data_IF_857431301779
#
_entry.id   IF_857431301779
#
_cell.length_a   1.000
_cell.length_b   1.000
_cell.length_c   1.000
_cell.angle_alpha   90.00
_cell.angle_beta   90.00
_cell.angle_gamma   90.00
#
_symmetry.space_group_name_H-M   'P 1'
#
loop_
_entity.id
_entity.type
_entity.pdbx_description
1 polymer ?
#
# COMPACT_ATOMS: atom_id res chain seq x y z
N UNK A 1 52.26 -42.47 -44.12
CA UNK A 1 50.52 -42.38 -43.66
C UNK A 1 50.28 -42.45 -42.55
N UNK A 2 50.24 -40.77 -41.49
CA UNK A 2 50.47 -40.84 -40.01
C UNK A 2 48.71 -40.66 -39.83
N UNK A 3 47.71 -41.58 -39.05
CA UNK A 3 46.68 -41.45 -39.13
C UNK A 3 46.68 -40.37 -37.63
N UNK A 4 46.33 -38.93 -37.71
CA UNK A 4 46.27 -38.19 -36.39
C UNK A 4 44.54 -38.17 -35.98
N UNK A 5 44.44 -38.57 -34.69
CA UNK A 5 42.97 -38.93 -34.24
C UNK A 5 42.77 -38.04 -33.54
N UNK A 6 41.78 -37.16 -33.74
CA UNK A 6 41.22 -35.60 -32.82
C UNK A 6 40.36 -35.96 -32.30
N UNK A 7 40.57 -36.48 -30.63
CA UNK A 7 39.67 -36.28 -29.42
C UNK A 7 39.09 -35.09 -29.11
N UNK A 8 37.73 -35.27 -29.53
CA UNK A 8 36.78 -34.51 -29.20
C UNK A 8 36.46 -34.31 -27.41
N UNK A 9 36.45 -33.79 -27.28
CA UNK A 9 36.27 -33.23 -25.32
C UNK A 9 34.75 -33.08 -25.60
N UNK A 10 33.78 -33.91 -24.92
CA UNK A 10 32.57 -33.90 -24.78
C UNK A 10 32.63 -33.10 -23.27
N UNK A 11 32.30 -31.76 -23.42
CA UNK A 11 31.78 -30.77 -22.31
C UNK A 11 30.52 -31.38 -21.78
N UNK A 12 30.46 -32.09 -20.78
CA UNK A 12 29.35 -32.46 -19.72
C UNK A 12 28.84 -30.64 -18.82
N UNK A 13 28.12 -30.06 -19.50
CA UNK A 13 27.49 -28.84 -18.90
C UNK A 13 27.08 -29.13 -17.53
N UNK A 14 26.94 -29.54 -16.27
CA UNK A 14 26.12 -29.67 -15.04
C UNK A 14 25.29 -28.23 -15.12
N UNK A 15 24.09 -28.17 -15.68
CA UNK A 15 22.61 -27.52 -14.98
C UNK A 15 22.50 -27.88 -13.55
N UNK A 16 23.14 -27.60 -12.58
CA UNK A 16 22.79 -27.44 -11.74
C UNK A 16 21.77 -26.69 -10.94
N UNK A 17 20.39 -27.19 -11.13
CA UNK A 17 19.17 -26.69 -11.17
C UNK A 17 18.97 -26.14 -10.24
N UNK A 18 19.35 -24.80 -9.68
CA UNK A 18 19.35 -23.91 -8.64
C UNK A 18 17.69 -23.58 -8.67
N UNK A 19 17.29 -24.04 -7.91
CA UNK A 19 15.38 -23.56 -7.78
C UNK A 19 15.84 -22.15 -7.07
N UNK A 20 15.74 -21.33 -7.77
CA UNK A 20 15.70 -19.64 -7.23
C UNK A 20 14.31 -19.68 -6.16
N UNK A 21 14.13 -19.81 -5.49
CA UNK A 21 12.93 -19.78 -4.81
C UNK A 21 12.25 -18.07 -5.48
N UNK A 22 11.30 -18.13 -6.77
CA UNK A 22 10.73 -17.04 -6.96
C UNK A 22 9.81 -16.03 -5.61
N UNK A 23 10.83 -15.47 -5.10
CA UNK A 23 10.58 -14.47 -4.41
C UNK A 23 9.60 -13.38 -4.74
N UNK A 24 8.27 -13.57 -4.83
CA UNK A 24 7.54 -12.31 -5.57
C UNK A 24 7.80 -11.48 -4.74
N UNK A 25 7.14 -10.50 -4.65
CA UNK A 25 7.74 -8.78 -3.80
C UNK A 25 6.36 -8.13 -4.24
N UNK A 26 6.07 -7.43 -3.26
CA UNK A 26 5.28 -6.33 -3.67
C UNK A 26 5.65 -5.63 -4.60
N UNK A 27 5.22 -5.43 -5.76
CA UNK A 27 5.22 -4.22 -6.88
C UNK A 27 5.26 -3.02 -6.69
N UNK A 28 6.30 -2.18 -7.04
CA UNK A 28 6.62 -0.51 -6.51
C UNK A 28 5.18 0.28 -7.51
N UNK A 29 4.32 -0.51 -8.65
CA UNK A 29 3.22 0.09 -8.69
C UNK A 29 2.08 -0.69 -8.15
N UNK A 30 2.46 -1.57 -7.39
CA UNK A 30 1.05 -2.11 -6.67
C UNK A 30 -0.14 -1.25 -6.01
N UNK A 31 -1.85 -1.76 -6.15
CA UNK A 31 -2.35 -0.88 -5.42
C UNK A 31 -2.88 -1.74 -4.62
N UNK A 32 -3.17 -1.28 -3.24
CA UNK A 32 -3.51 -2.09 -2.02
C UNK A 32 -4.95 -1.48 -2.24
N UNK A 33 -5.99 -2.76 -2.81
CA UNK A 33 -7.13 -3.02 -2.43
C UNK A 33 -7.70 -3.33 -1.15
N UNK A 34 -8.70 -2.55 -0.54
CA UNK A 34 -9.08 -3.30 1.04
C UNK A 34 -10.59 -3.30 0.82
N UNK A 35 -10.80 -4.23 1.54
CA UNK A 35 -11.75 -4.49 2.41
C UNK A 35 -12.91 -3.49 3.03
N UNK A 36 -13.92 -3.17 2.99
CA UNK A 36 -14.57 -1.69 3.47
C UNK A 36 -15.12 -2.50 4.98
N UNK A 37 -14.89 -1.77 6.12
CA UNK A 37 -15.16 -2.06 7.33
C UNK A 37 -16.76 -2.10 7.90
N UNK A 38 -17.03 -3.52 8.31
CA UNK A 38 -18.10 -3.32 8.48
C UNK A 38 -18.67 -3.58 10.40
N UNK A 39 -19.70 -2.62 10.13
CA UNK A 39 -20.41 -2.03 11.41
C UNK A 39 -21.42 -3.13 12.01
N UNK A 40 -21.26 -3.73 13.44
CA UNK A 40 -22.65 -4.22 13.67
C UNK A 40 -22.78 -3.40 14.61
N UNK A 41 -24.29 -3.22 15.03
CA UNK A 41 -25.16 -2.60 15.84
C UNK A 41 -25.21 -3.33 17.33
N UNK A 42 -24.81 -2.81 18.28
CA UNK A 42 -24.64 -4.16 19.76
C UNK A 42 -26.50 -3.30 20.12
N UNK A 43 -27.00 -4.38 20.97
CA UNK A 43 -28.03 -3.96 22.06
C UNK A 43 -28.27 -2.66 22.37
N UNK A 44 -27.57 -1.75 22.97
CA UNK A 44 -27.25 -0.58 23.24
C UNK A 44 -27.51 0.81 22.43
N UNK A 45 -27.20 0.03 21.01
CA UNK A 45 -27.29 1.12 20.01
C UNK A 45 -25.68 1.64 19.41
N UNK A 46 -24.95 0.87 20.72
CA UNK A 46 -23.55 1.16 20.11
C UNK A 46 -22.82 0.97 18.49
N UNK A 47 -22.12 1.17 18.03
CA UNK A 47 -22.38 0.85 16.61
C UNK A 47 -20.65 0.42 16.84
N UNK A 48 -19.66 -0.69 16.06
CA UNK A 48 -18.48 -0.96 16.59
C UNK A 48 -17.98 -2.01 15.31
N UNK A 49 -16.88 -1.84 14.97
CA UNK A 49 -16.63 -1.98 13.46
C UNK A 49 -16.30 -4.09 13.84
N UNK A 50 -16.68 -4.85 13.29
CA UNK A 50 -16.25 -6.00 13.60
C UNK A 50 -15.37 -7.14 12.82
N UNK A 51 -15.52 -6.38 11.85
CA UNK A 51 -14.39 -6.57 10.49
C UNK A 51 -14.08 -5.62 9.61
N UNK A 52 -13.38 -6.15 8.28
CA UNK A 52 -12.85 -4.78 7.45
C UNK A 52 -12.09 -4.12 7.83
N UNK A 53 -11.46 -3.08 6.95
CA UNK A 53 -10.81 -2.08 7.41
C UNK A 53 -11.14 -0.63 7.91
N UNK A 54 -10.20 -0.28 8.79
CA UNK A 54 -10.24 0.68 9.84
C UNK A 54 -9.40 1.44 10.39
N UNK A 55 -9.83 2.49 11.03
CA UNK A 55 -8.57 3.60 11.68
C UNK A 55 -9.49 3.54 13.18
N UNK A 56 -8.66 3.81 14.09
CA UNK A 56 -9.28 4.73 15.43
C UNK A 56 -8.15 5.65 16.50
N UNK A 57 -8.56 6.19 17.30
CA UNK A 57 -7.95 6.70 18.28
C UNK A 57 -8.15 6.16 19.99
N UNK A 58 -7.23 6.12 20.07
CA UNK A 58 -6.93 5.77 21.82
C UNK A 58 -7.63 6.83 22.78
N UNK A 59 -8.67 7.00 22.85
CA UNK A 59 -9.62 8.21 23.53
C UNK A 59 -9.35 7.76 25.05
N UNK A 60 -9.00 6.78 26.02
CA UNK A 60 -8.70 6.22 27.23
C UNK A 60 -7.76 6.20 27.61
N UNK A 61 -6.21 6.10 26.81
CA UNK A 61 -5.05 6.22 27.28
C UNK A 61 -4.36 5.09 27.48
N UNK A 62 -4.99 3.80 27.67
CA UNK A 62 -4.36 2.42 27.51
C UNK A 62 -3.74 1.87 26.46
N UNK A 63 -3.04 2.50 25.76
CA UNK A 63 -2.26 2.12 24.86
C UNK A 63 -2.83 1.20 23.81
N UNK A 64 -4.13 1.01 23.65
CA UNK A 64 -4.58 0.26 22.69
C UNK A 64 -5.81 0.88 22.07
N UNK A 65 -6.13 0.47 21.01
CA UNK A 65 -7.56 1.00 19.84
C UNK A 65 -8.87 -0.10 20.48
N UNK A 66 -9.70 -0.06 21.16
CA UNK A 66 -10.62 -0.92 21.43
C UNK A 66 -11.51 -0.91 20.26
N UNK A 67 -12.11 -2.07 20.20
CA UNK A 67 -13.12 -2.25 19.21
C UNK A 67 -14.18 -0.83 19.04
N UNK A 68 -14.71 -0.33 20.32
CA UNK A 68 -15.39 1.10 20.59
C UNK A 68 -14.71 2.12 19.90
N UNK A 69 -14.00 1.99 20.17
CA UNK A 69 -12.79 3.28 19.25
C UNK A 69 -12.46 3.44 17.61
N UNK A 70 -13.13 2.26 17.39
CA UNK A 70 -12.77 2.31 15.85
C UNK A 70 -13.82 2.89 15.00
N UNK A 71 -13.18 3.85 14.06
CA UNK A 71 -13.80 4.06 13.12
C UNK A 71 -13.71 3.17 11.31
N UNK A 72 -15.15 2.49 11.19
CA UNK A 72 -14.69 1.57 9.23
C UNK A 72 -14.78 3.03 8.57
N UNK A 73 -13.91 2.49 7.69
CA UNK A 73 -13.71 3.15 6.34
C UNK A 73 -13.66 2.46 4.97
N UNK A 74 -14.63 3.19 4.40
CA UNK A 74 -14.98 2.52 2.92
C UNK A 74 -13.47 3.05 1.93
N UNK A 75 -14.17 1.76 0.83
CA UNK A 75 -12.50 2.17 -0.25
C UNK A 75 -13.40 2.94 -1.06
N UNK A 76 -12.18 3.99 -1.40
CA UNK A 76 -12.19 4.30 -2.60
C UNK A 76 -11.53 4.19 -3.92
N UNK A 77 -9.87 4.98 -3.76
CA UNK A 77 -9.08 4.74 -4.59
C UNK A 77 -8.06 3.26 -4.23
N UNK A 78 -8.12 3.13 -2.98
CA UNK A 78 -6.87 2.04 -2.13
C UNK A 78 -5.67 2.86 -2.28
N UNK A 79 -4.76 2.41 -1.26
CA UNK A 79 -3.46 3.18 -1.59
C UNK A 79 -2.59 2.29 -2.56
N UNK A 80 -1.99 3.31 -3.11
CA UNK A 80 -1.13 3.30 -4.24
C UNK A 80 0.37 3.42 -3.96
N UNK A 81 1.05 2.55 -4.65
CA UNK A 81 2.69 1.96 -4.43
C UNK A 81 3.71 3.45 -4.50
N UNK A 82 4.72 3.69 -4.20
CA UNK A 82 5.26 4.95 -5.23
C UNK A 82 4.52 5.77 -5.63
N UNK A 83 3.69 6.13 -5.46
CA UNK A 83 2.94 7.08 -5.53
C UNK A 83 1.97 7.85 -4.25
N UNK A 84 2.44 9.16 -4.83
CA UNK A 84 1.68 10.30 -3.61
C UNK A 84 0.50 10.26 -4.31
N UNK A 85 -0.66 10.03 -3.47
CA UNK A 85 -2.18 10.30 -3.39
C UNK A 85 -2.60 11.29 -2.95
N UNK A 86 -2.82 12.86 -2.93
CA UNK A 86 -2.97 14.48 -2.77
C UNK A 86 -4.66 14.67 -3.18
N UNK A 87 -5.04 14.99 -2.04
CA UNK A 87 -6.22 15.45 -1.95
C UNK A 87 -6.05 16.64 -3.32
N UNK A 88 -7.03 16.89 -4.52
CA UNK A 88 -7.06 17.55 -5.35
C UNK A 88 -7.29 18.67 -5.05
N UNK A 89 -6.80 20.08 -4.86
CA UNK A 89 -6.65 21.51 -5.10
C UNK A 89 -7.33 22.10 -3.87
N UNK A 90 -6.92 22.02 -2.80
CA UNK A 90 -7.47 22.34 -1.38
C UNK A 90 -8.94 22.35 -1.12
N UNK A 91 -9.84 22.01 -1.89
CA UNK A 91 -11.16 22.55 -1.58
C UNK A 91 -11.79 21.52 -0.64
N UNK A 92 -12.26 22.24 -0.13
CA UNK A 92 -13.93 21.09 0.85
C UNK A 92 -14.68 19.89 0.11
N UNK A 93 -14.00 19.97 -0.95
CA UNK A 93 -15.07 18.94 -1.68
C UNK A 93 -14.26 16.96 -1.45
N UNK A 94 -15.24 16.39 -0.48
CA UNK A 94 -14.74 14.81 -0.54
C UNK A 94 -14.48 14.24 -1.24
N UNK A 95 -15.60 14.72 -2.73
CA UNK A 95 -15.70 13.91 -3.68
C UNK A 95 -14.59 13.49 -4.71
N UNK A 96 -13.00 13.91 -3.82
CA UNK A 96 -12.07 13.14 -4.75
C UNK A 96 -10.93 12.72 -3.65
N UNK A 97 -12.07 12.00 -2.36
CA UNK A 97 -10.77 10.97 -1.63
C UNK A 97 -9.91 10.24 -2.10
N UNK A 98 -8.65 10.35 -1.55
CA UNK A 98 -7.60 9.33 -2.85
C UNK A 98 -7.47 7.86 -2.30
N UNK A 99 -7.74 8.14 -1.36
CA UNK A 99 -7.13 6.34 -1.19
C UNK A 99 -9.17 6.08 -0.37
N UNK A 100 -9.62 6.58 0.67
CA UNK A 100 -10.41 5.80 1.56
C UNK A 100 -11.47 7.10 1.95
N UNK A 101 -12.31 6.82 2.55
CA UNK A 101 -14.04 7.55 3.12
C UNK A 101 -14.64 6.96 4.29
N UNK A 102 -14.57 8.02 5.17
CA UNK A 102 -14.94 7.64 6.86
C UNK A 102 -16.11 8.85 7.00
N UNK A 103 -16.88 8.18 7.98
CA UNK A 103 -17.35 9.00 9.36
C UNK A 103 -17.18 8.61 10.68
N UNK A 104 -17.11 9.71 11.15
CA UNK A 104 -16.59 9.56 12.47
C UNK A 104 -17.65 10.82 13.25
N UNK A 105 -18.12 10.21 14.52
CA UNK A 105 -18.67 11.09 15.36
C UNK A 105 -19.77 12.24 14.60
N UNK A 106 -20.51 11.87 13.24
CA UNK A 106 -20.71 12.34 12.50
C UNK A 106 -19.91 13.55 11.27
N UNK A 107 -19.02 13.52 11.83
CA UNK A 107 -17.90 14.74 10.95
C UNK A 107 -17.26 13.55 9.66
N UNK A 108 -17.25 13.71 8.50
CA UNK A 108 -16.68 12.92 7.22
C UNK A 108 -15.10 13.35 7.09
N UNK A 109 -15.02 12.70 6.54
CA UNK A 109 -13.10 12.58 6.54
C UNK A 109 -12.46 11.32 5.55
N UNK A 110 -11.12 11.63 5.44
CA UNK A 110 -10.77 11.20 4.34
C UNK A 110 -9.01 10.50 4.58
N UNK A 111 -8.59 9.71 4.14
CA UNK A 111 -6.81 9.73 4.29
C UNK A 111 -6.72 9.90 2.79
N UNK A 112 -4.80 10.25 2.69
CA UNK A 112 -4.02 10.84 1.46
C UNK A 112 -2.70 10.54 2.06
N UNK A 113 -2.16 10.81 0.85
CA UNK A 113 -0.50 10.36 1.28
C UNK A 113 0.13 11.94 0.57
N UNK A 114 0.87 12.81 1.68
CA UNK A 114 1.70 14.29 0.87
C UNK A 114 3.17 13.49 0.17
N UNK A 115 3.25 12.17 0.53
CA UNK A 115 4.61 11.96 -0.33
C UNK A 115 4.45 10.39 -0.61
N UNK A 116 5.08 9.82 -1.92
CA UNK A 116 4.97 8.01 -1.96
C UNK A 116 4.96 7.23 -0.89
N UNK A 117 4.04 6.54 -0.91
CA UNK A 117 4.54 5.35 0.03
C UNK A 117 5.29 4.26 -0.78
N UNK A 118 6.56 4.59 -0.40
CA UNK A 118 7.42 3.46 -0.54
C UNK A 118 7.84 2.51 -0.37
N UNK A 119 8.01 1.26 -0.73
CA UNK A 119 8.73 -0.17 -0.12
C UNK A 119 10.32 0.24 0.50
N UNK A 120 10.56 -0.01 1.56
CA UNK A 120 11.43 -0.15 2.70
C UNK A 120 12.19 -1.40 2.77
N UNK A 121 11.15 -2.65 3.48
CA UNK A 121 11.99 -4.15 3.49
C UNK A 121 10.72 -4.80 2.42
N UNK A 122 10.94 -5.98 2.18
CA UNK A 122 10.29 -6.83 1.58
C UNK A 122 11.00 -7.86 1.42
N UNK A 123 10.42 -9.26 2.30
CA UNK A 123 11.49 -10.55 2.96
C UNK A 123 11.09 -11.16 1.75
N UNK A 124 10.41 -11.02 0.72
CA UNK A 124 10.06 -12.47 -0.13
C UNK A 124 9.18 -13.14 -0.10
N UNK A 125 8.90 -13.60 1.79
CA UNK A 125 7.89 -14.13 2.30
C UNK A 125 6.64 -13.63 3.05
N UNK A 126 6.44 -12.34 2.43
CA UNK A 126 4.87 -11.76 3.07
C UNK A 126 5.25 -11.13 4.43
N UNK A 127 5.95 -10.61 4.34
CA UNK A 127 6.33 -9.37 5.33
C UNK A 127 7.30 -8.39 4.67
N UNK A 128 6.45 -7.20 4.42
CA UNK A 128 6.96 -6.16 3.77
C UNK A 128 6.54 -4.73 4.81
N UNK A 129 7.47 -3.68 4.68
CA UNK A 129 7.49 -2.62 5.19
C UNK A 129 6.89 -1.34 4.55
N UNK A 130 6.44 -0.42 4.36
CA UNK A 130 6.38 0.80 3.67
C UNK A 130 6.52 2.16 4.53
N UNK A 131 6.88 3.52 3.73
CA UNK A 131 7.25 4.70 4.37
C UNK A 131 5.82 5.25 4.14
N UNK A 132 5.48 5.67 5.43
CA UNK A 132 3.97 6.55 5.42
C UNK A 132 4.23 7.77 6.30
N UNK A 133 5.88 8.76 6.45
CA UNK A 133 6.22 9.44 6.87
C UNK A 133 4.79 10.57 5.92
N UNK A 134 4.44 10.41 4.86
CA UNK A 134 3.81 11.38 4.43
C UNK A 134 2.44 11.07 4.56
N UNK A 135 1.76 10.31 5.49
CA UNK A 135 0.24 9.84 5.92
C UNK A 135 -0.43 11.05 6.44
N UNK A 136 -1.49 11.47 5.95
CA UNK A 136 -2.30 12.31 6.28
C UNK A 136 -4.01 12.06 6.81
N UNK A 137 -4.57 12.28 7.74
CA UNK A 137 -5.86 12.12 7.53
C UNK A 137 -6.61 14.00 7.53
N UNK A 138 -7.53 14.18 6.66
CA UNK A 138 -8.37 15.41 6.29
C UNK A 138 -9.54 14.84 7.38
N UNK A 139 -10.24 16.21 8.14
CA UNK A 139 -11.43 16.06 8.53
C UNK A 139 -12.16 17.10 8.25
N UNK A 140 -13.65 17.09 8.04
CA UNK A 140 -14.47 17.69 7.31
C UNK A 140 -14.35 18.86 6.10
N UNK A 141 -12.64 18.32 5.21
CA UNK A 141 -12.40 18.99 4.00
C UNK A 141 -11.61 20.17 4.55
N UNK A 142 -11.45 20.55 5.43
CA UNK A 142 -11.15 21.66 6.03
C UNK A 142 -9.39 21.51 6.94
N UNK A 143 -9.40 20.10 8.01
CA UNK A 143 -8.71 19.96 9.03
C UNK A 143 -7.50 18.62 8.59
N UNK A 144 -6.29 19.35 8.31
CA UNK A 144 -5.38 17.94 7.90
C UNK A 144 -4.54 17.53 8.92
N UNK A 145 -4.57 16.77 9.62
CA UNK A 145 -3.60 15.92 10.55
C UNK A 145 -2.67 15.43 10.46
N UNK A 146 -1.29 15.84 10.22
CA UNK A 146 0.09 15.11 10.22
C UNK A 146 -0.02 13.96 10.65
N UNK A 147 0.37 12.64 10.23
CA UNK A 147 0.57 11.37 11.16
C UNK A 147 1.41 10.84 10.57
N UNK A 148 2.57 11.29 10.36
CA UNK A 148 3.89 11.08 9.80
C UNK A 148 4.53 10.38 11.04
N UNK A 149 4.45 10.37 12.09
CA UNK A 149 5.36 10.47 13.38
C UNK A 149 4.54 9.93 14.43
N UNK A 150 5.59 9.40 15.58
CA UNK A 150 4.87 9.26 17.04
C UNK A 150 4.25 8.13 16.88
N UNK A 151 4.81 7.06 16.41
CA UNK A 151 4.77 5.53 16.70
C UNK A 151 4.32 4.95 17.78
N UNK A 152 3.80 4.13 17.81
CA UNK A 152 3.33 3.53 19.09
C UNK A 152 3.69 1.64 18.77
N UNK A 153 3.70 1.05 20.21
CA UNK A 153 3.27 -0.05 19.99
C UNK A 153 3.92 -1.25 19.79
N UNK A 154 5.87 -0.30 20.01
CA UNK A 154 6.88 -1.76 19.10
C UNK A 154 7.16 -0.98 17.52
N UNK A 155 5.82 -0.34 16.97
CA UNK A 155 6.13 0.20 15.47
C UNK A 155 7.42 1.59 15.21
N UNK A 156 7.95 1.45 14.14
CA UNK A 156 9.22 2.67 13.83
C UNK A 156 7.77 3.96 12.91
N UNK A 157 8.48 5.32 13.10
CA UNK A 157 7.93 6.36 13.27
C UNK A 157 7.74 6.23 11.68
N UNK A 158 6.28 6.93 10.95
CA UNK A 158 6.27 6.90 9.70
C UNK A 158 6.37 5.41 8.99
N UNK A 159 6.41 3.94 9.79
CA UNK A 159 6.44 2.93 8.78
C UNK A 159 5.32 2.42 9.31
N UNK A 160 4.80 1.56 7.93
CA UNK A 160 3.48 0.60 8.03
C UNK A 160 4.02 -0.87 7.80
N UNK A 161 4.06 -1.94 8.92
CA UNK A 161 4.01 -3.00 8.29
C UNK A 161 2.76 -3.71 7.20
N UNK A 162 3.67 -4.66 6.72
CA UNK A 162 2.19 -5.92 5.48
C UNK A 162 2.81 -6.74 5.80
N UNK A 163 1.52 -7.86 5.42
CA UNK A 163 1.59 -8.95 5.72
C UNK A 163 0.86 -9.92 4.89
N UNK A 164 1.38 -9.92 4.33
CA UNK A 164 0.48 -10.86 3.08
C UNK A 164 0.47 -12.52 3.29
N UNK A 165 -0.64 -13.01 2.79
CA UNK A 165 -0.72 -14.11 3.15
C UNK A 165 0.46 -15.48 2.38
N UNK A 166 0.56 -14.92 1.61
CA UNK A 166 2.22 -15.88 0.77
C UNK A 166 3.66 -14.95 0.63
N UNK A 167 3.60 -14.13 -0.20
CA UNK A 167 4.23 -13.23 -0.99
C UNK A 167 4.05 -11.87 -1.44
N UNK A 168 3.23 -11.17 -1.29
CA UNK A 168 2.47 -9.99 -1.20
C UNK A 168 2.68 -10.22 -3.25
N UNK A 169 2.41 -11.05 -3.98
CA UNK A 169 2.52 -10.47 -5.58
C UNK A 169 0.72 -10.43 -6.06
N UNK A 170 0.59 -10.41 -6.82
CA UNK A 170 -1.05 -9.86 -7.96
C UNK A 170 -1.86 -10.76 -7.04
N UNK A 171 -3.03 -10.42 -6.40
CA UNK A 171 -3.82 -11.34 -5.94
C UNK A 171 -3.88 -11.77 -4.75
N UNK A 172 -2.54 -11.59 -3.72
CA UNK A 172 -2.77 -11.91 -2.83
C UNK A 172 -3.43 -11.00 -1.77
N UNK A 173 -3.80 -11.78 -0.70
CA UNK A 173 -4.56 -11.00 0.16
C UNK A 173 -3.33 -10.63 1.42
N UNK A 174 -3.58 -9.14 2.18
CA UNK A 174 -2.67 -8.52 2.96
C UNK A 174 -3.28 -7.85 4.46
N UNK A 175 -2.88 -7.69 5.29
CA UNK A 175 -2.74 -6.55 6.47
C UNK A 175 -1.80 -5.73 6.49
N UNK A 176 -2.62 -4.44 6.89
CA UNK A 176 -1.18 -2.88 6.82
C UNK A 176 -1.86 -2.83 8.11
N UNK A 177 -0.69 -2.98 9.27
CA UNK A 177 -1.37 -1.83 10.26
C UNK A 177 0.07 -1.07 10.03
N UNK A 178 -0.55 0.45 10.71
CA UNK A 178 0.30 1.78 10.92
C UNK A 178 -0.49 2.13 12.32
N UNK A 179 1.07 2.87 12.50
CA UNK A 179 0.51 3.23 13.99
C UNK A 179 0.95 4.91 13.82
N UNK A 180 0.47 5.87 14.30
CA UNK A 180 1.10 7.49 14.59
C UNK A 180 0.41 7.66 15.54
N UNK A 181 1.16 9.30 16.22
CA UNK A 181 -0.13 9.90 17.30
C UNK A 181 0.02 11.04 16.73
N UNK A 182 -1.36 11.85 17.04
CA UNK A 182 -1.43 13.29 16.74
C UNK A 182 -0.91 14.12 16.86
N UNK A 183 -0.02 15.07 16.04
CA UNK A 183 0.94 15.98 16.78
C UNK A 183 0.41 16.91 18.06
N UNK A 184 1.05 16.92 19.36
CA UNK A 184 0.62 17.74 20.00
C UNK A 184 0.46 19.32 19.58
N UNK A 185 -0.69 19.88 19.89
CA UNK A 185 -1.24 21.18 19.73
C UNK A 185 -1.83 21.24 18.60
N UNK A 186 -1.86 19.99 18.22
CA UNK A 186 -2.63 19.96 16.96
C UNK A 186 -4.32 20.19 16.75
N UNK A 187 -4.87 21.71 15.68
CA UNK A 187 -6.06 22.38 16.25
C UNK A 187 -7.23 21.82 16.09
N UNK A 188 -7.62 20.06 15.62
CA UNK A 188 -8.16 18.87 15.80
C UNK A 188 -8.99 19.31 16.85
N UNK A 189 -8.36 19.52 18.31
CA UNK A 189 -8.45 18.71 19.52
C UNK A 189 -8.29 17.53 19.73
N UNK A 190 -7.19 16.78 19.08
CA UNK A 190 -6.87 15.15 18.89
C UNK A 190 -5.49 15.42 19.06
N UNK A 191 -4.80 16.69 19.60
CA UNK A 191 -3.27 16.57 20.27
C UNK A 191 -2.86 15.63 21.00
N UNK A 192 -1.78 14.39 20.74
CA UNK A 192 -1.34 13.70 21.62
C UNK A 192 -2.18 12.16 22.00
N UNK A 193 -3.59 12.37 20.93
CA UNK A 193 -3.83 10.60 20.79
C UNK A 193 -3.16 9.98 20.02
N UNK A 194 -2.88 8.28 19.84
CA UNK A 194 -2.47 7.46 19.98
C UNK A 194 -3.36 7.34 18.73
N UNK A 195 -2.87 7.07 17.23
CA UNK A 195 -3.61 6.68 16.28
C UNK A 195 -3.58 5.16 15.74
N UNK A 196 -4.49 4.62 15.16
CA UNK A 196 -4.20 3.07 14.43
C UNK A 196 -5.07 3.22 13.21
N UNK A 197 -4.03 2.85 11.77
CA UNK A 197 -4.85 2.51 10.99
C UNK A 197 -4.79 0.93 10.74
N UNK A 198 -5.68 0.29 10.28
CA UNK A 198 -5.47 -0.95 9.69
C UNK A 198 -6.63 -1.02 8.11
N UNK A 199 -5.51 -2.03 7.46
CA UNK A 199 -6.35 -2.12 6.08
C UNK A 199 -6.48 -3.42 5.83
N UNK A 200 -7.09 -4.37 5.47
CA UNK A 200 -7.44 -5.30 5.31
C UNK A 200 -8.23 -5.69 3.45
N UNK A 201 -7.23 -6.56 2.34
CA UNK A 201 -7.12 -6.71 1.59
C UNK A 201 -6.99 -7.55 0.47
N UNK A 202 -6.79 -7.12 -0.91
CA UNK A 202 -6.24 -7.98 -1.63
C UNK A 202 -5.28 -6.95 -2.56
N UNK A 203 -4.09 -7.27 -2.91
CA UNK A 203 -2.89 -6.70 -3.90
C UNK A 203 -3.46 -6.41 -5.33
N UNK A 204 -3.30 -5.73 -5.93
CA UNK A 204 -3.80 -5.64 -7.66
C UNK A 204 -2.57 -4.55 -8.20
N UNK A 205 -2.69 -5.14 -9.44
CA UNK A 205 -1.17 -4.10 -10.68
C UNK A 205 -2.32 -3.10 -10.98
N UNK A 206 -1.62 -1.84 -10.55
CA UNK A 206 -2.73 -1.05 -11.65
C UNK A 206 -2.25 -1.18 -13.34
N UNK A 207 -3.37 -0.91 -13.31
CA UNK A 207 -3.05 -1.62 -15.60
C UNK A 207 -2.39 -0.56 -16.17
N UNK A 208 -1.09 -1.13 -16.15
CA UNK A 208 -0.50 -0.07 -17.31
C UNK A 208 -1.12 0.74 -17.92
N UNK A 209 -1.35 1.84 -18.53
CA UNK A 209 -1.89 2.36 -19.86
C UNK A 209 -1.79 1.54 -21.58
N UNK A 210 -2.44 1.21 -21.54
CA UNK A 210 -2.41 0.17 -23.02
C UNK A 210 -1.48 1.29 -23.86
N UNK A 211 -1.62 2.29 -24.08
CA UNK A 211 -0.21 3.27 -24.77
C UNK A 211 1.47 2.58 -24.21
N UNK A 212 1.44 2.30 -23.03
CA UNK A 212 3.32 1.51 -22.96
C UNK A 212 3.45 0.52 -24.06
N UNK A 213 2.32 -0.30 -23.95
CA UNK A 213 2.72 -1.47 -25.01
C UNK A 213 2.25 -1.47 -26.31
N UNK A 214 1.94 0.08 -26.91
CA UNK A 214 1.69 0.58 -28.14
C UNK A 214 2.85 1.83 -28.71
N UNK A 215 3.30 1.95 -27.76
CA UNK A 215 5.03 2.77 -27.96
C UNK A 215 5.89 1.40 -27.94
N UNK A 216 6.10 0.78 -26.96
CA UNK A 216 7.03 -0.44 -27.19
C UNK A 216 7.15 -1.16 -28.45
N UNK A 217 5.49 -1.98 -29.25
CA UNK A 217 5.30 -2.69 -29.93
C UNK A 217 5.70 -1.78 -31.46
N UNK A 218 5.13 -0.40 -31.35
CA UNK A 218 5.11 0.37 -32.58
C UNK A 218 6.72 0.86 -32.65
N UNK A 219 7.73 1.18 -30.95
CA UNK A 219 8.70 1.70 -31.82
C UNK A 219 9.62 0.69 -32.25
N UNK A 220 9.86 -0.91 -31.96
CA UNK A 220 10.42 -2.36 -32.14
C UNK A 220 9.76 -1.86 -34.04
N UNK A 221 8.42 -1.87 -34.25
CA UNK A 221 8.58 -1.98 -35.92
C UNK A 221 8.93 -0.90 -36.41
N UNK A 222 8.91 0.34 -36.19
CA UNK A 222 9.81 1.08 -36.59
C UNK A 222 11.20 1.23 -36.89
N UNK A 223 11.98 0.65 -35.95
CA UNK A 223 13.16 0.17 -36.07
C UNK A 223 13.86 -1.17 -36.91
N UNK A 224 12.05 -1.94 -37.17
CA UNK A 224 12.30 -3.10 -38.17
C UNK A 224 12.26 -2.53 -39.91
N UNK A 225 11.06 -1.16 -40.18
CA UNK A 225 11.42 -0.64 -40.70
C UNK A 225 12.65 0.35 -41.57
N UNK A 226 13.57 1.03 -40.47
CA UNK A 226 14.41 1.51 -40.56
C UNK A 226 15.65 1.07 -40.97
N UNK A 227 15.72 -0.83 -41.39
CA UNK A 227 16.50 -1.09 -41.35
C UNK A 227 16.38 -1.90 -42.66
N UNK A 228 15.40 -2.16 -43.26
CA UNK A 228 15.01 -2.57 -44.40
C UNK A 228 15.93 -1.51 -45.57
N UNK A 229 15.96 -0.17 -45.07
CA UNK A 229 16.40 1.02 -46.23
C UNK A 229 17.94 0.41 -46.58
N UNK A 230 18.87 -0.46 -45.93
CA UNK A 230 20.16 -0.27 -46.25
C UNK A 230 20.52 -1.69 -47.11
N UNK A 231 20.05 -2.29 -47.36
CA UNK A 231 20.04 -3.20 -48.53
C UNK A 231 19.38 -3.33 -49.84
#
# INVERSE_FOLDING_TARGET
MKKIMLACPLAAVLTVGMSVPASAALSSNALLNFLPGVVTSTSSGAQLVNSGSYFGFDFNGDGRVAAAERTAISQNEGLKISQAQRLPGGGTGIENAVIDLWRSFGDTGTHWTSLPANILTDDGAGEVTIDLTGWTANLNGNQNISLGSGAWGGFVDGVAQINCALDCSDGDTYTLDYTATVPPLDPSGKGGLAYLYHLEGRISSVPLPAAVWLFGSGLLGLVGVARWRKT
#
